data_IF_069438390270
#
_entry.id   IF_069438390270
#
_cell.length_a   1.000
_cell.length_b   1.000
_cell.length_c   1.000
_cell.angle_alpha   90.00
_cell.angle_beta   90.00
_cell.angle_gamma   90.00
#
_symmetry.space_group_name_H-M   'P 1'
#
loop_
_entity.id
_entity.type
_entity.pdbx_description
1 polymer ?
#
# COMPACT_ATOMS: atom_id res chain seq x y z
N UNK A 1 15.45 1.75 -8.52
CA UNK A 1 14.71 0.66 -8.45
C UNK A 1 13.28 0.65 -8.00
N UNK A 2 11.97 0.47 -8.49
CA UNK A 2 11.01 1.01 -8.50
C UNK A 2 10.28 -1.19 -7.95
N UNK A 3 9.95 -0.93 -6.98
CA UNK A 3 9.00 -2.13 -6.63
C UNK A 3 8.03 -2.28 -6.41
N UNK A 4 6.93 -2.33 -6.92
CA UNK A 4 5.58 -1.79 -7.26
C UNK A 4 4.63 -3.14 -7.09
N UNK A 5 3.83 -3.15 -6.44
CA UNK A 5 2.97 -3.93 -5.33
C UNK A 5 1.73 -3.65 -6.18
N UNK A 6 0.76 -4.63 -6.77
CA UNK A 6 -0.12 -4.49 -7.63
C UNK A 6 -1.31 -4.36 -6.73
N UNK A 7 -3.33 -3.15 -6.80
CA UNK A 7 -3.61 -3.76 -6.30
C UNK A 7 -4.88 -4.84 -6.46
N UNK A 8 -6.32 -4.50 -6.11
CA UNK A 8 -6.79 -5.84 -6.84
C UNK A 8 -8.01 -6.19 -5.30
N UNK A 9 -8.21 -5.75 -4.44
CA UNK A 9 -9.52 -5.74 -3.56
C UNK A 9 -8.71 -6.96 -2.03
N UNK A 10 -9.38 -7.42 -1.52
CA UNK A 10 -9.50 -8.43 -0.43
C UNK A 10 -10.52 -8.85 0.02
N UNK A 11 -9.92 -10.64 -0.06
CA UNK A 11 -11.52 -11.21 1.21
C UNK A 11 -11.22 -11.81 2.40
N UNK A 12 -12.13 -12.15 3.04
CA UNK A 12 -11.94 -12.43 4.78
C UNK A 12 -13.26 -13.27 4.84
N UNK A 13 -14.17 -13.46 4.02
CA UNK A 13 -14.91 -14.14 4.54
C UNK A 13 -16.07 -15.34 3.34
N UNK A 14 -16.51 -16.45 4.07
CA UNK A 14 -16.85 -17.22 2.54
C UNK A 14 -17.97 -16.43 1.62
N UNK A 15 -18.66 -15.22 1.86
CA UNK A 15 -19.22 -14.68 0.90
C UNK A 15 -17.78 -13.80 -0.58
N UNK A 16 -17.34 -12.85 0.62
CA UNK A 16 -15.82 -11.95 -0.29
C UNK A 16 -15.44 -12.76 -1.11
N UNK A 17 -14.75 -14.51 -0.54
CA UNK A 17 -13.80 -15.37 -1.08
C UNK A 17 -14.63 -16.33 -2.41
N UNK A 18 -15.77 -16.36 -2.16
CA UNK A 18 -16.53 -17.15 -3.13
C UNK A 18 -16.23 -17.20 -4.77
N UNK A 19 -16.41 -18.14 -5.34
CA UNK A 19 -15.70 -18.22 -6.94
C UNK A 19 -16.24 -17.03 -7.74
N UNK A 20 -17.93 -16.54 -7.04
CA UNK A 20 -18.40 -15.20 -8.27
C UNK A 20 -18.60 -14.09 -7.35
N UNK A 21 -17.49 -13.70 -6.38
CA UNK A 21 -17.32 -12.27 -5.92
C UNK A 21 -16.07 -11.82 -6.77
N UNK A 22 -16.73 -10.58 -6.74
CA UNK A 22 -15.73 -9.46 -7.18
C UNK A 22 -15.09 -8.70 -6.16
N UNK A 23 -14.73 -8.83 -5.26
CA UNK A 23 -14.36 -8.22 -4.01
C UNK A 23 -12.56 -8.59 -3.97
N UNK A 24 -12.23 -8.91 -4.69
CA UNK A 24 -10.70 -9.09 -5.40
C UNK A 24 -10.28 -10.07 -6.57
N UNK A 25 -9.14 -9.48 -7.00
CA UNK A 25 -8.39 -10.10 -8.41
C UNK A 25 -8.10 -11.39 -8.11
N UNK A 26 -8.57 -12.76 -8.55
CA UNK A 26 -8.92 -14.44 -8.45
C UNK A 26 -7.41 -14.39 -9.40
N UNK A 27 -7.32 -13.67 -10.45
CA UNK A 27 -6.06 -14.11 -11.38
C UNK A 27 -4.71 -12.90 -11.96
N UNK A 28 -3.69 -13.70 -11.90
CA UNK A 28 -2.81 -12.73 -12.60
C UNK A 28 -2.95 -12.35 -14.21
N UNK A 29 -3.00 -11.46 -14.06
CA UNK A 29 -3.60 -10.67 -15.56
C UNK A 29 -3.21 -9.19 -15.73
N UNK A 30 -3.29 -9.13 -16.83
CA UNK A 30 -2.91 -7.58 -17.35
C UNK A 30 -3.32 -6.48 -16.88
N UNK A 31 -5.50 -6.93 -17.07
CA UNK A 31 -6.16 -6.09 -16.75
C UNK A 31 -5.49 -4.97 -15.47
N UNK A 32 -5.61 -3.76 -15.55
CA UNK A 32 -5.26 -2.82 -14.45
C UNK A 32 -3.56 -3.22 -13.65
N UNK A 33 -3.00 -3.19 -15.19
CA UNK A 33 -1.50 -3.64 -14.34
C UNK A 33 -0.70 -2.86 -15.52
N UNK A 34 1.29 -3.00 -15.40
CA UNK A 34 1.89 -2.06 -15.92
C UNK A 34 1.72 -2.05 -17.74
N UNK A 35 0.69 -2.59 -18.06
CA UNK A 35 0.90 -2.94 -20.02
C UNK A 35 0.14 -2.09 -20.53
N UNK A 36 -0.58 -0.89 -19.21
CA UNK A 36 -1.71 0.28 -20.04
C UNK A 36 -0.95 1.12 -20.77
N UNK A 37 0.61 1.38 -20.02
CA UNK A 37 1.51 2.18 -20.35
C UNK A 37 0.95 3.64 -20.39
N UNK A 38 0.07 4.05 -19.10
CA UNK A 38 -0.20 5.02 -18.28
C UNK A 38 0.50 5.69 -16.98
N UNK A 39 -0.15 6.97 -16.49
CA UNK A 39 0.69 6.95 -15.13
C UNK A 39 2.14 6.65 -14.70
N UNK A 40 2.58 6.22 -13.77
CA UNK A 40 4.03 5.71 -13.11
C UNK A 40 4.61 4.81 -14.80
N UNK A 41 3.60 3.81 -15.10
CA UNK A 41 4.09 2.84 -16.33
C UNK A 41 4.34 3.69 -17.87
N UNK A 42 3.65 5.06 -17.67
CA UNK A 42 4.64 5.38 -18.91
C UNK A 42 5.80 6.27 -18.86
N UNK A 43 6.81 4.64 -19.30
CA UNK A 43 8.23 5.08 -19.29
C UNK A 43 8.55 6.15 -20.37
N UNK A 44 7.91 6.40 -21.34
CA UNK A 44 7.88 7.51 -22.62
C UNK A 44 7.88 8.64 -22.26
N UNK A 45 7.15 9.00 -20.95
CA UNK A 45 6.66 10.57 -20.65
C UNK A 45 7.67 11.29 -19.85
N UNK A 46 8.11 12.20 -20.43
CA UNK A 46 9.22 12.83 -19.97
C UNK A 46 9.14 13.44 -18.15
N UNK A 47 7.39 13.61 -17.92
CA UNK A 47 7.34 14.00 -16.77
C UNK A 47 7.09 12.53 -15.75
N UNK A 48 7.02 11.62 -16.19
CA UNK A 48 7.41 10.44 -15.25
C UNK A 48 8.54 10.18 -14.63
N UNK A 49 8.76 10.45 -13.25
CA UNK A 49 9.69 10.62 -12.12
C UNK A 49 10.84 9.12 -12.14
N UNK A 50 9.86 8.54 -12.60
CA UNK A 50 10.62 7.16 -13.01
C UNK A 50 10.56 6.37 -14.34
N UNK A 51 10.49 7.06 -15.03
CA UNK A 51 11.20 6.68 -16.47
C UNK A 51 12.13 6.23 -16.69
N UNK A 52 13.27 6.06 -15.59
CA UNK A 52 14.50 5.71 -16.01
C UNK A 52 14.73 4.83 -14.95
N UNK A 53 13.93 4.23 -14.10
CA UNK A 53 13.95 3.63 -13.27
C UNK A 53 13.81 2.26 -14.02
N UNK A 54 14.63 0.82 -13.62
CA UNK A 54 13.98 -0.37 -13.26
C UNK A 54 13.32 -0.64 -12.43
N UNK A 55 12.32 -1.27 -12.86
CA UNK A 55 11.08 -1.83 -12.34
C UNK A 55 10.43 -3.13 -12.25
N UNK A 56 10.31 -3.70 -10.99
CA UNK A 56 10.34 -4.93 -10.30
C UNK A 56 8.35 -4.81 -10.33
N UNK A 57 7.35 -5.32 -11.00
CA UNK A 57 5.82 -5.15 -11.04
C UNK A 57 5.80 -6.57 -10.43
N UNK A 58 4.89 -6.86 -9.09
CA UNK A 58 4.14 -7.51 -8.20
C UNK A 58 3.05 -8.19 -8.51
N UNK A 59 2.47 -8.83 -9.30
CA UNK A 59 1.10 -9.15 -9.28
C UNK A 59 0.72 -9.55 -8.55
N UNK A 60 -1.14 -9.22 -8.16
CA UNK A 60 -1.84 -10.02 -6.73
C UNK A 60 -3.08 -10.48 -7.38
N UNK A 61 -3.15 -11.39 -6.77
CA UNK A 61 -4.06 -12.56 -6.75
C UNK A 61 -4.67 -13.24 -5.44
N UNK A 62 -4.64 -12.79 -4.46
CA UNK A 62 -4.03 -13.98 -2.89
C UNK A 62 -5.36 -13.19 -2.28
N UNK A 63 -5.69 -11.97 -2.38
CA UNK A 63 -6.92 -11.67 -1.18
C UNK A 63 -6.70 -10.88 0.04
N UNK A 64 -5.48 -10.82 0.17
CA UNK A 64 -4.53 -11.11 1.37
C UNK A 64 -3.88 -9.74 1.43
N UNK A 65 -3.79 -9.06 0.75
CA UNK A 65 -3.45 -7.28 0.23
C UNK A 65 -1.81 -7.25 0.33
N UNK A 66 -1.30 -8.66 0.01
CA UNK A 66 0.16 -9.10 -0.06
C UNK A 66 1.00 -9.03 1.59
N UNK A 67 0.15 -9.29 2.26
CA UNK A 67 0.42 -9.81 3.46
C UNK A 67 0.11 -11.32 4.46
N UNK A 68 -0.33 -12.03 3.80
CA UNK A 68 -0.99 -13.85 3.79
C UNK A 68 0.41 -14.27 3.59
N UNK A 69 -0.27 -15.57 4.60
CA UNK A 69 0.24 -16.59 4.07
C UNK A 69 -0.29 -17.89 5.53
N UNK A 70 -1.44 -18.30 4.50
CA UNK A 70 -1.67 -19.74 5.39
C UNK A 70 -2.82 -19.51 4.15
N UNK A 71 -3.41 -21.25 4.33
CA UNK A 71 -4.43 -21.33 2.99
C UNK A 71 -5.73 -21.72 4.17
N UNK A 72 -7.05 -20.83 3.70
CA UNK A 72 -7.91 -20.68 4.31
C UNK A 72 -9.28 -21.74 4.18
N UNK A 73 -9.58 -22.22 4.16
CA UNK A 73 -11.09 -22.89 3.58
C UNK A 73 -11.98 -21.97 4.68
N UNK A 74 -12.87 -21.53 3.76
CA UNK A 74 -14.23 -20.70 3.81
C UNK A 74 -15.30 -21.75 4.09
N UNK A 75 -15.09 -23.04 3.68
CA UNK A 75 -16.56 -23.66 4.20
C UNK A 75 -17.23 -23.81 2.36
N UNK A 76 -17.67 -24.70 2.27
CA UNK A 76 -18.46 -24.87 0.82
C UNK A 76 -17.56 -25.29 -0.35
N UNK A 77 -16.64 -25.44 -0.17
CA UNK A 77 -15.59 -25.78 -1.14
C UNK A 77 -15.07 -24.40 -1.45
N UNK A 78 -15.21 -23.23 -0.62
CA UNK A 78 -14.26 -21.81 -0.89
C UNK A 78 -12.98 -22.12 -0.30
N UNK A 79 -12.22 -22.83 -0.47
CA UNK A 79 -10.59 -22.64 -0.15
C UNK A 79 -9.67 -22.08 -0.81
N UNK A 80 -8.99 -20.44 -0.01
CA UNK A 80 -8.03 -19.63 -0.60
C UNK A 80 -6.79 -19.65 -0.12
N UNK A 81 -5.77 -19.67 -0.97
CA UNK A 81 -4.66 -19.43 -0.47
C UNK A 81 -4.41 -18.47 -0.85
N UNK A 82 -3.80 -17.19 0.68
CA UNK A 82 -3.39 -16.38 0.84
C UNK A 82 -1.74 -16.63 1.11
N UNK A 83 -1.52 -16.52 -0.59
CA UNK A 83 0.16 -16.25 0.09
C UNK A 83 0.88 -15.29 -1.04
N UNK A 84 0.22 -14.09 -0.62
CA UNK A 84 0.72 -12.44 -0.83
C UNK A 84 2.47 -12.24 -0.75
N UNK A 85 1.82 -12.56 0.68
CA UNK A 85 3.51 -12.19 1.38
C UNK A 85 4.73 -13.07 1.26
N UNK A 86 4.80 -14.20 0.68
CA UNK A 86 5.48 -15.65 0.08
C UNK A 86 5.70 -14.68 -1.16
N UNK A 87 5.01 -14.55 -2.00
CA UNK A 87 5.05 -14.41 -3.63
C UNK A 87 5.60 -12.85 -3.39
N UNK A 88 5.52 -11.98 -2.62
CA UNK A 88 5.74 -10.50 -2.53
C UNK A 88 7.40 -10.61 -2.50
N UNK A 89 7.40 -11.33 -0.90
CA UNK A 89 8.98 -11.92 -0.73
C UNK A 89 9.68 -12.62 -1.55
N UNK A 90 9.58 -13.15 -2.67
CA UNK A 90 9.80 -14.15 -3.27
C UNK A 90 10.38 -12.86 -4.26
N UNK A 91 9.60 -12.08 -4.76
CA UNK A 91 9.82 -11.00 -6.17
C UNK A 91 11.16 -10.37 -5.09
N UNK A 92 10.89 -9.52 -4.17
CA UNK A 92 12.07 -8.93 -3.54
C UNK A 92 13.25 -8.88 -3.42
N UNK A 93 13.48 -10.51 -3.07
CA UNK A 93 14.47 -11.38 -3.28
C UNK A 93 15.49 -11.45 -4.29
N UNK A 94 14.38 -11.57 -5.14
CA UNK A 94 14.75 -11.92 -6.76
C UNK A 94 15.38 -10.32 -7.29
N UNK A 95 14.53 -9.04 -7.22
CA UNK A 95 15.09 -7.95 -6.48
C UNK A 95 16.45 -7.94 -6.58
N UNK A 96 16.94 -8.39 -5.32
CA UNK A 96 18.34 -7.68 -4.74
C UNK A 96 19.29 -8.85 -5.25
N UNK A 97 18.92 -9.75 -6.13
CA UNK A 97 19.84 -10.67 -6.57
C UNK A 97 20.32 -10.21 -8.08
N UNK A 98 19.38 -9.12 -8.54
CA UNK A 98 19.24 -8.53 -10.31
C UNK A 98 19.62 -7.72 -10.21
N UNK A 99 19.52 -6.80 -8.84
CA UNK A 99 19.77 -5.33 -9.11
C UNK A 99 20.51 -4.99 -7.65
N UNK A 100 22.09 -5.66 -7.38
CA UNK A 100 22.47 -6.02 -5.85
C UNK A 100 23.15 -4.44 -5.87
N UNK A 101 23.40 -3.68 -6.66
CA UNK A 101 23.98 -2.07 -6.78
C UNK A 101 23.44 -1.51 -6.79
N UNK A 102 21.70 -1.71 -6.41
CA UNK A 102 20.99 -0.70 -6.32
C UNK A 102 20.70 0.43 -5.18
N UNK A 103 21.06 1.96 -5.14
CA UNK A 103 21.53 2.93 -4.39
C UNK A 103 20.49 3.07 -4.12
N UNK A 104 19.24 2.81 -4.62
CA UNK A 104 17.82 3.65 -4.10
C UNK A 104 16.68 2.93 -4.78
N UNK A 105 15.80 2.93 -3.71
CA UNK A 105 14.71 1.41 -3.93
C UNK A 105 13.02 2.27 -3.72
N UNK A 106 12.62 2.36 -4.49
CA UNK A 106 11.06 3.35 -4.03
C UNK A 106 10.48 2.05 -3.99
N UNK A 107 9.69 1.45 -2.87
CA UNK A 107 8.56 1.13 -2.74
C UNK A 107 6.90 1.39 -2.58
N UNK A 108 6.78 1.09 -3.97
CA UNK A 108 5.13 1.51 -4.25
C UNK A 108 4.22 0.47 -4.22
N UNK A 109 3.01 0.84 -4.01
CA UNK A 109 1.60 0.10 -4.37
C UNK A 109 0.33 1.00 -4.64
N UNK A 110 -0.68 0.21 -5.19
CA UNK A 110 -1.90 1.11 -4.95
C UNK A 110 -3.06 0.25 -4.66
N UNK A 111 -3.98 0.74 -4.06
CA UNK A 111 -5.03 -0.08 -3.19
C UNK A 111 -4.51 -1.07 -2.30
N UNK A 112 -5.08 -2.81 -2.61
CA UNK A 112 -4.95 -3.81 -1.85
C UNK A 112 -2.87 -3.70 -1.64
N UNK A 113 -1.83 -3.53 -2.90
CA UNK A 113 -1.26 -3.25 -2.97
C UNK A 113 -0.33 -1.89 -2.28
N UNK A 114 -1.21 -1.01 -2.03
CA UNK A 114 -0.47 0.18 -1.37
C UNK A 114 -0.02 0.10 0.53
N UNK A 115 -1.05 -0.82 1.01
CA UNK A 115 -1.12 -1.45 2.18
C UNK A 115 0.44 -1.99 2.49
N UNK A 116 0.67 -3.34 2.51
CA UNK A 116 1.77 -3.51 2.69
C UNK A 116 3.54 -2.53 2.39
N UNK A 117 3.25 -2.03 1.61
CA UNK A 117 4.52 -0.69 1.16
C UNK A 117 5.61 -0.60 2.04
N UNK A 118 5.24 -0.54 3.57
CA UNK A 118 5.98 0.38 4.20
C UNK A 118 6.81 -1.22 4.91
N UNK A 119 6.46 -2.65 5.06
CA UNK A 119 6.64 -3.93 5.68
C UNK A 119 7.88 -4.29 4.35
N UNK A 120 7.31 -4.06 3.23
CA UNK A 120 8.61 -4.28 1.97
C UNK A 120 9.71 -3.41 1.76
N UNK A 121 9.05 -2.18 2.18
CA UNK A 121 10.66 -1.22 2.42
C UNK A 121 11.03 -1.96 3.83
N UNK A 122 10.58 -2.19 4.87
CA UNK A 122 11.47 -2.60 5.86
C UNK A 122 12.03 -4.03 5.53
N UNK A 123 11.63 -4.51 4.91
CA UNK A 123 12.12 -5.88 3.93
C UNK A 123 13.26 -6.10 3.22
N UNK A 124 13.30 -5.16 2.83
CA UNK A 124 14.32 -4.18 1.73
C UNK A 124 15.26 -3.86 2.27
N UNK A 125 15.29 -3.19 3.40
CA UNK A 125 16.07 -2.61 4.48
C UNK A 125 17.42 -3.97 4.56
N UNK A 126 16.70 -5.42 4.91
CA UNK A 126 17.11 -6.46 5.76
C UNK A 126 17.95 -6.88 4.45
N UNK A 127 17.54 -6.53 3.23
CA UNK A 127 18.26 -7.33 2.03
C UNK A 127 19.38 -6.61 1.51
N UNK A 128 19.44 -4.85 1.43
CA UNK A 128 19.68 -3.65 0.96
C UNK A 128 20.32 -3.11 2.02
N UNK A 129 20.73 -3.00 2.50
CA UNK A 129 20.86 -2.10 4.36
C UNK A 129 21.40 -0.23 3.52
N UNK A 130 22.33 -0.49 2.44
CA UNK A 130 22.80 0.60 1.83
C UNK A 130 21.58 1.23 1.28
N UNK A 131 20.72 0.78 0.48
CA UNK A 131 19.90 1.52 -0.28
C UNK A 131 19.23 2.47 0.52
N UNK A 132 18.89 3.40 -0.30
CA UNK A 132 17.91 4.73 0.23
C UNK A 132 16.46 4.29 0.11
N UNK A 133 15.70 3.85 0.78
CA UNK A 133 13.83 3.54 0.88
C UNK A 133 13.34 5.08 1.03
N UNK A 134 12.37 4.41 0.07
CA UNK A 134 11.06 5.22 -0.31
C UNK A 134 9.75 4.82 0.14
N UNK A 135 8.58 5.03 0.36
CA UNK A 135 7.48 4.48 0.57
C UNK A 135 6.47 5.32 -0.61
N UNK A 136 5.60 4.77 -1.29
CA UNK A 136 4.78 5.64 -1.78
C UNK A 136 3.48 4.82 -1.52
N UNK A 137 2.96 5.05 -0.94
CA UNK A 137 1.66 3.76 -0.65
C UNK A 137 0.21 4.71 -1.34
N UNK A 138 -0.46 4.27 -2.49
CA UNK A 138 -1.73 5.32 -3.07
C UNK A 138 -3.31 4.60 -2.76
N UNK A 139 -3.87 5.32 -1.83
CA UNK A 139 -5.31 4.53 -2.01
C UNK A 139 -5.66 3.38 -0.95
N UNK A 140 -5.13 3.80 0.27
CA UNK A 140 -5.40 2.53 1.55
C UNK A 140 -5.02 3.31 2.97
N UNK A 141 -5.27 4.61 2.94
CA UNK A 141 -5.19 5.88 3.80
C UNK A 141 -6.14 5.20 5.24
N UNK A 142 -7.57 5.15 4.66
CA UNK A 142 -8.62 4.83 5.39
C UNK A 142 -8.92 3.66 6.29
N UNK A 143 -8.20 2.96 6.46
CA UNK A 143 -7.79 1.51 6.87
C UNK A 143 -7.37 1.77 8.10
N UNK A 144 -8.47 1.15 9.20
CA UNK A 144 -8.71 1.81 11.02
C UNK A 144 -7.79 0.28 11.36
N UNK A 145 -7.41 0.94 12.17
CA UNK A 145 -6.81 0.30 13.46
C UNK A 145 -7.46 0.00 14.79
N UNK A 146 -8.28 -1.34 13.79
CA UNK A 146 -9.46 -1.95 15.12
C UNK A 146 -9.10 -3.33 15.39
N UNK A 147 -8.79 -3.90 16.93
CA UNK A 147 -7.93 -4.73 17.74
C UNK A 147 -8.78 -6.01 17.03
N UNK A 148 -9.72 -6.41 16.95
CA UNK A 148 -10.63 -7.11 16.82
C UNK A 148 -10.71 -7.46 15.32
N UNK A 149 -10.65 -6.70 14.39
CA UNK A 149 -10.76 -7.02 13.12
C UNK A 149 -9.41 -7.22 12.49
N UNK A 150 -8.22 -6.59 13.18
CA UNK A 150 -6.90 -7.00 13.19
C UNK A 150 -6.50 -8.43 12.84
N UNK A 151 -7.05 -9.14 14.52
CA UNK A 151 -7.14 -10.32 14.38
C UNK A 151 -7.89 -11.05 13.77
N UNK A 152 -9.06 -10.95 13.60
CA UNK A 152 -10.44 -11.89 12.95
C UNK A 152 -10.09 -12.08 11.78
N UNK A 153 -9.63 -11.10 10.89
CA UNK A 153 -9.26 -10.75 9.33
C UNK A 153 -7.96 -11.54 9.10
N UNK A 154 -6.77 -10.88 10.36
CA UNK A 154 -5.27 -11.68 10.46
C UNK A 154 -5.00 -12.97 10.47
N UNK A 155 -6.24 -13.35 11.45
CA UNK A 155 -6.38 -15.03 11.23
C UNK A 155 -6.86 -15.85 10.07
N UNK A 156 -7.65 -15.50 9.00
CA UNK A 156 -7.87 -16.01 7.99
C UNK A 156 -7.05 -15.93 7.19
N UNK A 157 -6.22 -14.54 6.89
CA UNK A 157 -4.61 -14.61 6.11
C UNK A 157 -4.01 -15.19 6.62
N UNK A 158 -3.55 -15.03 7.95
CA UNK A 158 -2.13 -16.21 8.59
C UNK A 158 -1.49 -14.53 8.43
N UNK A 159 -1.84 -13.71 8.85
CA UNK A 159 -1.25 -12.23 8.79
C UNK A 159 0.46 -12.76 9.76
N UNK A 160 0.15 -13.42 11.13
CA UNK A 160 0.79 -13.60 12.22
C UNK A 160 2.26 -14.62 11.55
N UNK A 161 2.41 -15.58 10.44
CA UNK A 161 3.12 -15.97 9.85
C UNK A 161 4.03 -15.26 8.86
N UNK A 162 3.48 -13.96 8.78
CA UNK A 162 4.54 -13.11 7.73
C UNK A 162 5.19 -11.99 8.62
N UNK A 163 4.71 -12.34 10.02
CA UNK A 163 5.66 -10.65 10.48
C UNK A 163 7.42 -11.28 10.38
N UNK A 164 8.26 -10.14 10.14
CA UNK A 164 8.92 -10.35 10.38
C UNK A 164 9.98 -10.43 11.31
N UNK A 165 11.04 -11.02 11.63
CA UNK A 165 11.90 -10.89 13.01
C UNK A 165 12.58 -9.61 13.27
N UNK A 166 12.18 -8.73 13.33
CA UNK A 166 12.35 -7.53 14.06
C UNK A 166 12.63 -7.71 15.42
N UNK A 167 13.38 -6.76 15.92
CA UNK A 167 13.37 -6.65 17.10
C UNK A 167 12.51 -5.75 17.72
N UNK A 168 11.81 -5.08 17.07
CA UNK A 168 10.21 -3.93 16.98
C UNK A 168 8.98 -4.94 17.11
N UNK A 169 9.04 -6.46 16.61
CA UNK A 169 7.89 -6.59 16.32
C UNK A 169 7.84 -8.13 17.56
N UNK A 170 9.22 -8.44 18.13
CA UNK A 170 9.17 -8.75 19.80
C UNK A 170 7.96 -8.69 20.15
N UNK A 171 7.29 -10.15 20.50
CA UNK A 171 5.98 -10.41 21.04
C UNK A 171 4.79 -9.05 20.67
N UNK A 172 4.18 -8.38 19.39
CA UNK A 172 3.23 -8.55 19.00
C UNK A 172 2.14 -9.50 18.80
N UNK A 173 0.82 -9.33 19.61
CA UNK A 173 -0.02 -10.04 19.06
C UNK A 173 -0.92 -9.68 17.44
N UNK A 174 -1.81 -10.51 17.44
CA UNK A 174 -2.34 -9.98 16.15
C UNK A 174 -3.39 -9.15 16.24
N UNK A 175 -3.41 -8.81 17.35
CA UNK A 175 -4.27 -7.61 17.54
C UNK A 175 -3.83 -6.15 17.53
N UNK A 176 -2.56 -6.38 17.55
CA UNK A 176 -1.27 -5.08 17.19
C UNK A 176 -0.58 -5.29 15.97
N UNK A 177 -0.98 -6.42 15.28
CA UNK A 177 -0.29 -6.05 13.93
C UNK A 177 -1.39 -5.26 12.88
N UNK A 178 -1.77 -4.02 12.64
CA UNK A 178 -2.51 -3.89 12.37
C UNK A 178 -1.80 -3.04 10.78
N UNK A 179 -2.84 -2.70 9.84
CA UNK A 179 -2.26 -1.44 8.71
C UNK A 179 -1.92 -0.04 8.64
N UNK A 180 -2.09 0.61 9.76
CA UNK A 180 -1.06 1.73 10.19
C UNK A 180 -0.19 1.04 10.58
N UNK A 181 -0.19 0.35 12.01
CA UNK A 181 1.01 -0.38 12.55
C UNK A 181 2.02 -0.89 11.64
N UNK A 182 1.92 -1.22 10.00
CA UNK A 182 3.14 -1.68 9.47
C UNK A 182 3.83 -0.27 8.82
N UNK A 183 3.73 1.00 8.96
CA UNK A 183 4.37 2.15 9.11
C UNK A 183 5.42 2.15 10.20
N UNK A 184 4.40 1.92 11.50
CA UNK A 184 4.81 2.18 12.51
C UNK A 184 5.86 1.05 12.97
N UNK A 185 6.05 -0.36 12.43
CA UNK A 185 6.73 -0.82 12.91
C UNK A 185 8.18 -1.20 11.38
N UNK A 186 7.89 -0.58 10.48
CA UNK A 186 8.87 -0.25 9.41
C UNK A 186 9.69 0.68 9.97
N UNK A 187 9.20 2.14 10.38
CA UNK A 187 10.55 3.15 10.63
C UNK A 187 10.87 2.66 11.81
N UNK A 188 9.89 2.37 12.95
CA UNK A 188 11.26 1.76 14.09
C UNK A 188 12.39 0.82 13.66
N UNK A 189 12.01 0.06 12.91
CA UNK A 189 13.03 -0.97 12.74
C UNK A 189 13.83 -0.03 11.42
N UNK A 190 13.86 0.90 10.90
CA UNK A 190 14.98 1.89 10.18
C UNK A 190 14.17 2.79 9.99
N UNK A 191 15.04 4.00 10.78
CA UNK A 191 14.42 4.88 10.55
C UNK A 191 14.67 6.05 9.88
N UNK A 192 15.19 5.39 8.85
CA UNK A 192 16.04 5.91 8.14
C UNK A 192 14.98 5.85 6.56
N UNK A 193 14.00 5.43 6.61
CA UNK A 193 13.22 5.00 5.37
C UNK A 193 11.82 6.46 5.19
N UNK A 194 11.68 6.77 4.41
CA UNK A 194 10.89 8.12 3.89
C UNK A 194 9.80 7.50 3.67
N UNK A 195 8.18 8.01 4.42
CA UNK A 195 7.41 7.40 4.45
C UNK A 195 6.22 8.60 4.00
N UNK A 196 5.79 7.86 2.66
CA UNK A 196 4.46 9.08 2.26
C UNK A 196 3.32 8.39 1.46
N UNK A 197 2.06 8.91 1.58
CA UNK A 197 0.96 8.17 0.81
C UNK A 197 0.15 9.28 0.41
N UNK A 198 -0.75 8.91 -0.84
CA UNK A 198 -1.29 10.06 -1.55
C UNK A 198 -3.12 8.87 -1.06
N UNK A 199 -4.32 9.63 -0.80
CA UNK A 199 -5.46 9.31 -0.81
C UNK A 199 -6.29 10.18 -1.56
N UNK A 200 -7.48 9.71 -2.33
CA UNK A 200 -8.68 10.40 -2.25
C UNK A 200 -9.87 10.48 -1.16
N UNK A 201 -9.85 11.78 -0.68
CA UNK A 201 -11.07 11.90 0.80
C UNK A 201 -12.14 11.45 0.99
N UNK A 202 -12.71 10.74 -0.28
CA UNK A 202 -13.60 10.04 -0.25
C UNK A 202 -13.74 8.87 -1.21
N UNK A 203 -12.81 8.27 -1.33
CA UNK A 203 -12.66 7.05 -2.38
C UNK A 203 -13.57 6.09 -1.93
N UNK A 204 -14.45 6.20 -3.17
CA UNK A 204 -15.50 5.18 -2.81
C UNK A 204 -15.21 3.37 -2.66
N UNK A 205 -13.93 2.93 -3.11
CA UNK A 205 -13.34 1.57 -2.62
C UNK A 205 -13.11 1.33 -1.29
N UNK A 206 -12.73 2.38 -0.56
CA UNK A 206 -12.20 2.17 0.32
C UNK A 206 -13.24 2.54 1.30
N UNK A 207 -14.34 2.78 1.10
CA UNK A 207 -16.06 3.18 1.05
C UNK A 207 -16.60 2.05 1.58
N UNK A 208 -16.51 1.31 0.31
CA UNK A 208 -16.71 -0.15 0.22
C UNK A 208 -16.07 -1.34 1.19
N UNK A 209 -15.02 -1.54 1.00
CA UNK A 209 -14.07 -2.54 2.09
C UNK A 209 -14.66 -1.93 3.59
N UNK A 210 -14.60 -0.52 3.82
CA UNK A 210 -14.98 -0.41 5.59
C UNK A 210 -16.57 -1.17 5.16
N UNK A 211 -17.48 -0.79 5.00
CA UNK A 211 -18.57 -1.27 4.66
C UNK A 211 -18.64 -3.06 4.89
N UNK A 212 -17.91 -3.48 3.88
CA UNK A 212 -17.46 -5.24 4.06
C UNK A 212 -17.40 -5.44 5.25
N UNK A 213 -16.36 -4.86 5.64
CA UNK A 213 -15.68 -5.09 7.20
C UNK A 213 -16.39 -4.45 8.05
N UNK A 214 -17.49 -4.04 8.24
CA UNK A 214 -18.37 -3.68 9.18
C UNK A 214 -17.93 -2.18 9.57
N UNK A 215 -17.20 -1.29 9.73
CA UNK A 215 -16.47 -0.37 9.92
C UNK A 215 -17.57 1.09 9.24
N UNK A 216 -17.74 1.92 10.23
CA UNK A 216 -18.56 3.16 9.59
C UNK A 216 -17.38 4.21 8.98
N UNK A 217 -17.57 4.12 7.78
CA UNK A 217 -16.91 5.36 6.39
C UNK A 217 -17.90 6.22 6.06
N UNK A 218 -18.89 6.92 6.48
CA UNK A 218 -19.25 7.63 6.99
C UNK A 218 -18.54 9.55 6.63
N UNK A 219 -17.35 9.27 7.05
CA UNK A 219 -16.58 10.26 7.37
C UNK A 219 -15.11 9.63 6.61
N UNK A 220 -14.47 9.43 5.65
CA UNK A 220 -13.21 8.76 5.13
C UNK A 220 -12.37 9.40 5.42
N UNK A 221 -11.98 10.69 5.05
CA UNK A 221 -10.81 11.67 5.27
C UNK A 221 -10.74 11.97 6.74
N UNK A 222 -11.64 12.08 7.70
CA UNK A 222 -11.33 11.94 9.01
C UNK A 222 -10.73 10.39 9.78
N UNK A 223 -11.12 9.71 9.13
CA UNK A 223 -10.80 8.34 9.18
C UNK A 223 -8.93 8.34 8.46
N UNK A 224 -8.77 8.51 7.53
CA UNK A 224 -7.24 9.37 6.94
C UNK A 224 -6.13 10.06 8.00
N UNK A 225 -6.82 10.98 8.26
CA UNK A 225 -6.40 11.65 9.17
C UNK A 225 -6.18 11.61 10.48
N UNK A 226 -6.74 10.15 11.20
CA UNK A 226 -6.38 9.42 12.33
C UNK A 226 -5.26 8.71 12.34
N UNK A 227 -5.39 7.99 11.50
CA UNK A 227 -4.34 6.95 11.08
C UNK A 227 -3.04 7.65 10.38
N UNK A 228 -3.04 8.57 10.46
CA UNK A 228 -2.18 9.53 9.69
C UNK A 228 -1.59 9.98 11.30
N UNK A 229 -2.45 10.34 12.68
CA UNK A 229 -1.85 11.09 13.74
C UNK A 229 -1.52 9.88 14.01
N UNK A 230 -1.85 9.00 14.31
CA UNK A 230 -1.97 7.84 14.97
C UNK A 230 0.30 7.30 14.75
N UNK A 231 0.33 6.76 13.65
CA UNK A 231 1.53 6.48 12.78
C UNK A 231 2.40 7.89 13.43
N UNK A 232 2.23 8.82 13.15
CA UNK A 232 2.90 10.62 13.58
C UNK A 232 3.23 10.58 15.38
N UNK A 233 1.77 9.91 15.83
CA UNK A 233 1.99 9.79 17.55
C UNK A 233 3.19 8.99 17.98
N UNK A 234 3.83 7.81 16.87
CA UNK A 234 4.51 6.92 17.73
C UNK A 234 5.74 7.06 16.87
N UNK A 235 6.10 8.26 16.38
CA UNK A 235 7.51 8.94 16.38
C UNK A 235 8.12 8.99 14.67
N UNK A 236 6.96 8.00 13.80
CA UNK A 236 7.35 8.13 12.67
C UNK A 236 6.75 8.97 11.55
N UNK A 237 7.41 9.97 10.64
CA UNK A 237 6.66 10.86 9.84
C UNK A 237 6.30 10.41 8.42
N UNK A 238 5.24 10.49 8.24
CA UNK A 238 4.51 10.01 7.45
C UNK A 238 4.26 11.60 6.44
N UNK A 239 4.54 11.28 5.32
CA UNK A 239 3.85 12.23 4.56
C UNK A 239 2.92 12.26 3.47
N UNK A 240 2.01 13.11 3.81
CA UNK A 240 0.37 13.02 3.00
C UNK A 240 0.27 13.74 1.94
N UNK A 241 -0.54 13.45 0.82
CA UNK A 241 -1.26 13.90 -0.53
C UNK A 241 -2.82 13.66 -0.27
N UNK A 242 -3.49 14.57 -0.13
CA UNK A 242 -5.12 14.20 0.61
C UNK A 242 -5.54 14.56 -1.15
N UNK A 243 -6.16 14.20 -1.73
CA UNK A 243 -6.84 14.63 -2.79
C UNK A 243 -8.17 14.69 -2.71
N UNK A 244 -9.17 15.88 -3.21
CA UNK A 244 -10.89 16.00 -3.33
C UNK A 244 -11.02 14.73 -4.17
N UNK A 245 -12.38 14.40 -3.61
CA UNK A 245 -13.00 13.15 -4.84
C UNK A 245 -13.31 12.01 -4.27
N UNK A 246 -13.87 11.11 -5.15
CA UNK A 246 -14.71 10.26 -4.67
C UNK A 246 -13.63 8.73 -5.93
N UNK A 247 -12.52 8.87 -6.49
CA UNK A 247 -11.71 7.80 -7.22
C UNK A 247 -11.00 7.67 -6.79
N UNK A 248 -10.51 6.57 -6.78
CA UNK A 248 -9.59 5.09 -6.32
C UNK A 248 -8.52 5.30 -6.98
N UNK A 249 -6.99 5.44 -6.31
CA UNK A 249 -5.88 5.41 -6.94
C UNK A 249 -5.67 6.46 -8.17
N UNK A 250 -4.29 6.46 -7.94
CA UNK A 250 -3.37 7.64 -9.35
C UNK A 250 -2.62 7.00 -9.80
N UNK A 251 -1.69 6.19 -9.62
CA UNK A 251 -0.61 5.96 -9.78
C UNK A 251 -0.31 5.22 -11.05
N UNK A 252 -1.64 4.50 -11.33
CA UNK A 252 -1.28 3.71 -12.96
C UNK A 252 -2.49 4.85 -13.90
N UNK A 253 -2.49 6.06 -13.55
CA UNK A 253 -3.77 6.59 -14.31
C UNK A 253 -2.90 8.14 -15.21
N UNK A 254 -3.15 8.32 -15.81
CA UNK A 254 -2.59 9.72 -16.25
C UNK A 254 -2.93 10.98 -15.97
N UNK A 255 -3.89 10.62 -14.74
CA UNK A 255 -4.08 11.82 -13.34
C UNK A 255 -3.12 12.06 -12.67
N UNK A 256 -2.25 10.90 -12.65
CA UNK A 256 -0.95 11.08 -12.30
C UNK A 256 -0.14 12.87 -12.32
N UNK A 257 -0.13 13.00 -13.87
CA UNK A 257 0.39 14.04 -14.06
C UNK A 257 -0.43 15.79 -14.12
N UNK A 258 -1.90 15.83 -13.48
CA UNK A 258 -2.13 16.87 -13.92
C UNK A 258 -2.96 17.06 -12.47
N UNK A 259 -3.19 16.29 -11.43
CA UNK A 259 -4.04 16.41 -10.06
C UNK A 259 -2.91 17.08 -9.54
N UNK A 260 -3.61 18.32 -9.09
CA UNK A 260 -3.52 19.53 -8.66
C UNK A 260 -4.11 19.69 -7.27
N UNK A 261 -3.35 19.91 -5.66
CA UNK A 261 -4.37 20.63 -4.72
C UNK A 261 -3.19 21.95 -4.11
N UNK A 262 -4.16 22.84 -3.80
CA UNK A 262 -3.54 24.05 -3.43
C UNK A 262 -2.59 24.08 -4.62
N UNK A 263 -2.56 24.07 -5.51
CA UNK A 263 -1.24 24.82 -6.27
C UNK A 263 0.12 23.78 -5.91
N UNK A 264 -0.01 22.81 -5.69
CA UNK A 264 0.94 21.28 -5.52
C UNK A 264 0.47 20.52 -6.53
N UNK A 265 1.55 20.32 -7.72
CA UNK A 265 0.89 19.12 -8.58
C UNK A 265 1.53 17.89 -8.01
N UNK A 266 0.85 16.85 -8.10
CA UNK A 266 1.15 15.61 -7.40
C UNK A 266 2.25 14.91 -7.98
N UNK A 267 2.58 15.17 -9.76
CA UNK A 267 4.04 14.62 -10.12
C UNK A 267 5.18 15.30 -9.35
N UNK A 268 4.75 16.55 -8.89
CA UNK A 268 5.97 17.39 -8.77
C UNK A 268 6.36 16.79 -7.31
N UNK A 269 5.68 16.33 -6.35
CA UNK A 269 5.57 16.64 -5.31
C UNK A 269 6.13 15.00 -5.06
N UNK A 270 6.00 13.83 -5.85
CA UNK A 270 6.35 12.91 -6.28
C UNK A 270 7.82 13.00 -6.45
N UNK A 271 8.17 13.72 -7.45
CA UNK A 271 9.55 13.88 -7.92
C UNK A 271 10.64 14.60 -6.93
N UNK A 272 9.75 15.29 -5.73
CA UNK A 272 11.14 15.98 -4.61
C UNK A 272 11.19 14.83 -3.94
N UNK A 273 9.91 14.27 -3.35
CA UNK A 273 9.96 13.15 -2.47
C UNK A 273 10.97 12.36 -2.72
N UNK A 274 10.99 11.53 -4.13
CA UNK A 274 12.56 10.47 -4.26
C UNK A 274 13.00 11.19 -4.42
N UNK A 275 13.54 12.18 -5.02
CA UNK A 275 14.64 13.17 -4.86
C UNK A 275 15.51 13.41 -3.93
N UNK A 276 14.83 13.39 -2.59
CA UNK A 276 15.01 13.95 -1.51
C UNK A 276 15.37 15.43 -1.16
N UNK A 277 14.29 16.01 -2.00
CA UNK A 277 13.93 17.90 -1.31
C UNK A 277 12.80 17.71 -0.15
N UNK A 278 13.31 18.85 0.16
CA UNK A 278 11.71 19.21 1.16
C UNK A 278 10.49 18.85 0.55
N UNK A 279 9.77 18.42 1.39
CA UNK A 279 8.43 18.39 0.96
C UNK A 279 7.21 18.58 1.86
N UNK A 280 6.17 18.99 1.64
CA UNK A 280 5.19 19.42 3.00
C UNK A 280 4.08 18.28 2.36
N UNK A 281 2.86 18.14 3.77
CA UNK A 281 1.40 17.96 3.26
C UNK A 281 0.93 18.89 2.61
N UNK A 282 0.26 17.80 1.95
CA UNK A 282 -1.00 18.10 0.51
C UNK A 282 -2.48 18.04 1.45
N UNK A 283 -2.76 18.79 2.12
CA UNK A 283 -4.46 17.99 2.25
C UNK A 283 -5.41 18.90 1.71
N UNK A 284 -6.43 18.86 1.24
CA UNK A 284 -7.63 19.30 0.41
C UNK A 284 -8.37 20.27 1.49
N UNK A 285 -9.00 21.56 0.95
CA UNK A 285 -8.97 22.15 1.64
C UNK A 285 -11.12 22.92 1.16
N UNK A 286 -11.75 23.08 2.23
CA UNK A 286 -12.80 23.37 2.18
C UNK A 286 -14.13 22.24 1.67
N UNK A 287 -14.70 21.55 0.88
CA UNK A 287 -15.35 21.01 0.33
C UNK A 287 -14.09 19.65 -0.25
N UNK A 288 -13.86 18.81 0.37
CA UNK A 288 -12.83 18.07 -0.38
C UNK A 288 -13.99 16.65 -0.93
N UNK A 289 -15.06 17.03 -0.88
CA UNK A 289 -16.04 16.13 -1.86
C UNK A 289 -16.03 16.51 -3.62
N UNK A 290 -15.88 17.50 -3.80
CA UNK A 290 -16.09 17.96 -4.92
C UNK A 290 -14.53 18.14 -5.47
N UNK A 291 -14.23 17.46 -6.93
CA UNK A 291 -13.30 17.18 -7.47
C UNK A 291 -13.26 18.64 -8.78
#
# INVERSE_FOLDING_TARGET
>A
MLFFLEGGGACFSKDTCAPGSDTFKRTVGHDGGMTDGEGIFDFTNPKNPFANYSMVFVPYCTGDVHIGNATTDYGDGVVVHHNGYINGTTALAKMAELFPDATQIVVAGESAGSVPTPLYAGLAHDLMPTAKLTVLADGSGAYPDVPVMNSTIGAQWGTMNAVPKWPTTVGLTPEQWSLPGLFVQAGKHDPTITFARHDYAFDHTQTAFAALAGVAAENLVQLIDTNEQQIEASGIQLYSYIAPGETHTVLHSNTFYTETVNGTLFVDWVTDLITAQPIADVHCSGDCKAA
#
